data_IF_659945744033
#
_entry.id   IF_659945744033
#
_cell.length_a   1.000
_cell.length_b   1.000
_cell.length_c   1.000
_cell.angle_alpha   90.00
_cell.angle_beta   90.00
_cell.angle_gamma   90.00
#
_symmetry.space_group_name_H-M   'P 1'
#
loop_
_entity.id
_entity.type
_entity.pdbx_description
1 polymer ?
#
# COMPACT_ATOMS: atom_id res chain seq x y z
N UNK A 1 10.16 8.45 -10.70
CA UNK A 1 10.09 9.70 -9.20
C UNK A 1 11.38 11.11 -10.13
N UNK A 2 11.90 10.90 -11.32
CA UNK A 2 12.84 11.75 -11.26
C UNK A 2 11.80 12.91 -12.13
N UNK A 3 11.68 12.70 -12.83
CA UNK A 3 10.39 12.92 -14.03
C UNK A 3 9.31 13.43 -12.96
N UNK A 4 8.88 12.93 -12.06
CA UNK A 4 7.99 14.01 -11.10
C UNK A 4 9.01 14.85 -10.44
N UNK A 5 9.86 14.57 -9.83
CA UNK A 5 10.85 16.42 -8.96
C UNK A 5 11.21 17.32 -9.91
N UNK A 6 11.28 16.70 -11.11
CA UNK A 6 11.35 18.10 -12.18
C UNK A 6 10.00 18.79 -12.50
N UNK A 7 9.06 18.33 -11.94
CA UNK A 7 7.52 18.90 -12.18
C UNK A 7 6.71 19.38 -10.82
N UNK A 8 6.86 18.95 -9.82
CA UNK A 8 6.61 19.17 -8.96
C UNK A 8 7.24 20.11 -7.76
N UNK A 9 6.38 20.96 -6.83
CA UNK A 9 7.56 21.70 -5.68
C UNK A 9 6.25 21.73 -4.70
N UNK A 10 7.04 22.90 -3.61
CA UNK A 10 6.33 22.50 -2.25
C UNK A 10 5.09 22.78 -2.33
N UNK A 11 4.49 23.89 -3.39
CA UNK A 11 2.74 24.32 -2.99
C UNK A 11 2.06 23.03 -4.14
N UNK A 12 2.37 22.28 -4.28
CA UNK A 12 2.08 21.04 -5.43
C UNK A 12 1.69 19.36 -4.54
N UNK A 13 0.90 18.59 -4.65
CA UNK A 13 0.68 17.40 -4.13
C UNK A 13 0.89 16.19 -4.77
N UNK A 14 1.77 15.13 -4.12
CA UNK A 14 1.62 14.38 -4.84
C UNK A 14 1.23 13.35 -4.08
N UNK A 15 -0.12 12.51 -5.31
CA UNK A 15 -1.23 11.48 -4.74
C UNK A 15 -0.51 9.62 -5.58
N UNK A 16 0.12 9.20 -5.07
CA UNK A 16 0.09 7.61 -5.48
C UNK A 16 -0.48 6.74 -4.95
N UNK A 17 -1.00 5.96 -6.28
CA UNK A 17 -1.57 4.65 -5.88
C UNK A 17 -1.07 3.58 -6.60
N UNK A 18 -0.99 2.96 -5.89
CA UNK A 18 0.06 1.74 -6.34
C UNK A 18 -0.65 0.41 -5.80
N UNK A 19 -1.38 -0.87 -6.95
CA UNK A 19 -1.50 -2.06 -6.95
C UNK A 19 -0.92 -2.53 -7.21
N UNK A 20 0.34 -3.95 -6.50
CA UNK A 20 1.19 -4.13 -6.57
C UNK A 20 1.53 -5.39 -6.04
N UNK A 21 2.45 -6.55 -6.09
CA UNK A 21 2.68 -7.38 -5.36
C UNK A 21 3.62 -6.93 -4.52
N UNK A 22 3.47 -7.18 -2.76
CA UNK A 22 4.45 -6.97 -1.96
C UNK A 22 4.46 -7.88 -1.06
N UNK A 23 6.11 -7.95 -0.51
CA UNK A 23 5.33 -8.77 1.02
C UNK A 23 7.13 -9.18 1.19
N UNK A 24 7.25 -9.66 2.69
CA UNK A 24 8.61 -10.01 2.57
C UNK A 24 9.55 -10.86 2.11
N UNK A 25 11.16 -10.32 2.26
CA UNK A 25 12.20 -10.87 1.35
C UNK A 25 12.34 -12.39 1.87
N UNK A 26 12.23 -12.13 3.55
CA UNK A 26 12.50 -13.26 4.03
C UNK A 26 11.35 -13.26 5.46
N UNK A 27 10.34 -13.93 5.39
CA UNK A 27 9.21 -14.13 6.17
C UNK A 27 10.20 -14.46 7.72
N UNK A 28 11.14 -14.89 7.93
CA UNK A 28 11.86 -14.96 9.15
C UNK A 28 12.04 -14.04 10.01
N UNK A 29 12.47 -12.55 9.02
CA UNK A 29 12.78 -11.61 9.33
C UNK A 29 12.14 -10.65 10.01
N UNK A 30 11.95 -9.71 11.02
CA UNK A 30 11.23 -8.67 11.15
C UNK A 30 11.04 -7.64 10.04
N UNK A 31 10.15 -7.23 9.79
CA UNK A 31 9.54 -6.30 8.95
C UNK A 31 10.23 -5.14 9.02
N UNK A 32 10.90 -4.59 8.18
CA UNK A 32 11.86 -3.02 8.03
C UNK A 32 12.67 -3.18 6.38
N UNK A 33 13.44 -2.06 6.80
CA UNK A 33 13.44 -1.31 5.07
C UNK A 33 14.18 -2.70 4.73
N UNK A 34 15.19 -3.47 4.79
CA UNK A 34 15.70 -4.03 4.33
C UNK A 34 14.86 -5.53 4.11
N UNK A 35 13.53 -5.22 4.25
CA UNK A 35 12.37 -6.78 4.44
C UNK A 35 11.31 -6.58 4.16
N UNK A 36 11.32 -5.75 2.83
CA UNK A 36 9.77 -5.94 2.56
C UNK A 36 10.03 -5.19 0.83
N UNK A 37 9.88 -6.41 0.20
CA UNK A 37 9.85 -6.31 -1.43
C UNK A 37 8.53 -5.52 -2.02
N UNK A 38 8.90 -4.76 -2.75
CA UNK A 38 7.91 -4.63 -3.82
C UNK A 38 7.70 -5.15 -5.28
N UNK A 39 7.30 -5.91 -5.65
CA UNK A 39 7.31 -6.29 -7.08
C UNK A 39 6.83 -5.93 -8.28
N UNK A 40 8.00 -5.85 -9.02
CA UNK A 40 7.89 -4.66 -9.84
C UNK A 40 7.75 -5.92 -11.33
N UNK A 41 7.28 -5.53 -12.70
CA UNK A 41 7.60 -6.47 -13.60
C UNK A 41 9.04 -6.96 -14.23
N UNK A 42 8.80 -8.60 -14.42
CA UNK A 42 9.74 -8.68 -15.02
C UNK A 42 9.25 -9.60 -15.42
N UNK A 43 10.17 -9.98 -17.22
CA UNK A 43 9.85 -11.39 -17.74
C UNK A 43 9.50 -12.63 -17.68
N UNK A 44 10.28 -12.84 -16.44
CA UNK A 44 10.31 -14.25 -15.83
C UNK A 44 10.28 -14.10 -13.95
N UNK A 45 9.77 -14.58 -13.44
CA UNK A 45 9.56 -14.74 -11.80
C UNK A 45 11.09 -15.25 -11.53
N UNK A 46 11.62 -14.58 -11.04
CA UNK A 46 12.93 -14.89 -10.38
C UNK A 46 12.81 -16.12 -9.55
N UNK A 47 14.22 -16.62 -9.49
CA UNK A 47 13.94 -17.86 -8.33
C UNK A 47 13.96 -17.73 -6.88
N UNK A 48 14.68 -16.62 -6.61
CA UNK A 48 15.13 -16.12 -5.31
C UNK A 48 14.81 -14.72 -5.22
N UNK A 49 13.80 -14.18 -4.35
CA UNK A 49 13.35 -13.21 -4.06
C UNK A 49 14.62 -11.99 -3.93
N UNK A 50 15.56 -12.34 -2.68
CA UNK A 50 16.50 -11.71 -2.20
C UNK A 50 17.67 -11.40 -3.93
N UNK A 51 17.70 -12.42 -5.13
CA UNK A 51 18.43 -11.73 -5.95
C UNK A 51 17.95 -10.83 -6.72
N UNK A 52 16.85 -10.56 -7.23
CA UNK A 52 15.50 -10.19 -7.52
C UNK A 52 15.55 -8.63 -7.30
N UNK A 53 15.66 -8.89 -5.42
CA UNK A 53 16.13 -7.07 -5.04
C UNK A 53 17.75 -6.51 -5.18
N UNK A 54 18.82 -7.41 -4.67
CA UNK A 54 19.98 -7.34 -5.36
C UNK A 54 20.45 -6.88 -6.58
N UNK A 55 19.58 -7.20 -8.07
CA UNK A 55 19.68 -7.43 -8.78
C UNK A 55 18.96 -5.99 -10.20
N UNK A 56 18.10 -5.44 -8.99
CA UNK A 56 17.34 -4.14 -9.29
C UNK A 56 16.63 -4.39 -10.30
N UNK A 57 15.70 -5.38 -9.72
CA UNK A 57 14.16 -6.01 -10.66
C UNK A 57 13.39 -5.80 -9.70
N UNK A 58 13.40 -5.80 -7.99
CA UNK A 58 12.09 -5.52 -7.52
C UNK A 58 13.08 -4.54 -7.00
N UNK A 59 12.20 -4.05 -6.04
CA UNK A 59 12.51 -2.62 -4.66
C UNK A 59 12.23 -3.23 -3.72
N UNK A 60 13.50 -2.54 -2.87
CA UNK A 60 12.52 -2.42 -1.45
C UNK A 60 11.79 -1.30 -1.12
N UNK A 61 10.46 -1.70 -0.33
CA UNK A 61 10.41 -0.72 0.37
C UNK A 61 10.69 0.74 0.82
N UNK A 62 12.15 0.17 1.25
CA UNK A 62 12.63 1.56 1.60
C UNK A 62 13.25 2.41 0.40
N UNK A 63 14.01 1.97 -0.71
CA UNK A 63 14.21 2.06 -2.00
C UNK A 63 13.10 3.00 -2.34
N UNK A 64 11.80 2.83 -2.25
CA UNK A 64 10.55 2.98 -2.73
C UNK A 64 10.39 4.68 -1.81
N UNK A 65 10.18 4.51 -0.96
CA UNK A 65 9.99 6.13 0.00
C UNK A 65 10.77 6.58 -0.06
N UNK A 66 12.12 6.63 -0.68
CA UNK A 66 13.45 7.13 -0.61
C UNK A 66 13.26 8.13 -2.06
N UNK A 67 12.90 7.33 -3.12
CA UNK A 67 12.17 8.20 -4.22
C UNK A 67 11.25 8.74 -4.01
N UNK A 68 10.35 8.60 -2.93
CA UNK A 68 9.42 9.47 -2.85
C UNK A 68 9.05 10.37 -2.13
N UNK A 69 10.46 10.72 -1.03
CA UNK A 69 11.26 11.46 -0.35
C UNK A 69 11.75 12.44 -0.99
N UNK A 70 12.50 12.25 -2.37
CA UNK A 70 12.86 12.92 -2.73
C UNK A 70 11.64 13.80 -4.48
N UNK A 71 11.14 13.73 -4.29
CA UNK A 71 10.23 14.48 -4.53
C UNK A 71 9.71 15.51 -3.81
N UNK A 72 9.55 16.82 -4.33
CA UNK A 72 9.57 18.03 -3.69
C UNK A 72 8.19 18.56 -3.33
N UNK A 73 7.38 17.48 -3.54
CA UNK A 73 5.86 18.09 -3.51
C UNK A 73 5.27 18.45 -1.89
N UNK A 74 4.88 19.32 -1.41
CA UNK A 74 4.13 20.32 -0.24
C UNK A 74 3.72 19.22 0.61
N UNK A 75 2.64 17.91 -0.23
CA UNK A 75 2.25 16.88 0.49
C UNK A 75 1.91 15.59 -0.23
N UNK A 76 2.18 14.59 0.27
CA UNK A 76 2.25 13.54 -0.32
C UNK A 76 1.41 12.30 0.26
N UNK A 77 0.51 11.94 -0.61
CA UNK A 77 -0.51 10.79 -0.47
C UNK A 77 0.23 9.26 -1.07
N UNK A 78 -0.14 8.09 -0.01
CA UNK A 78 0.99 7.13 -0.60
C UNK A 78 -0.61 6.16 -0.30
N UNK A 79 -1.18 5.61 -1.71
CA UNK A 79 -2.20 4.35 -1.36
C UNK A 79 -1.31 3.05 -1.53
N UNK A 80 -1.72 2.08 -0.91
CA UNK A 80 -0.45 0.67 -1.32
C UNK A 80 -1.88 -0.26 -1.38
N UNK A 81 -2.35 -0.78 -2.32
CA UNK A 81 -3.07 -1.99 -2.32
C UNK A 81 -1.97 -2.85 -2.60
N UNK A 82 -1.70 -3.68 -1.63
CA UNK A 82 -0.61 -4.81 -1.49
C UNK A 82 -1.06 -5.46 -0.56
N UNK A 83 -0.34 -6.76 -0.28
CA UNK A 83 0.03 -7.49 1.20
C UNK A 83 1.69 -6.69 1.77
N UNK A 84 1.63 -6.62 2.55
CA UNK A 84 2.49 -5.97 3.22
C UNK A 84 3.36 -6.69 4.59
N UNK A 85 4.15 -6.16 5.32
CA UNK A 85 4.87 -6.94 6.41
C UNK A 85 5.22 -6.01 7.31
N UNK A 86 4.29 -4.64 7.01
CA UNK A 86 4.48 -3.40 8.05
C UNK A 86 5.11 -2.71 8.09
N UNK A 87 5.78 -2.58 6.80
CA UNK A 87 7.51 -2.00 6.81
C UNK A 87 6.92 -0.38 6.18
N UNK A 88 5.98 -0.79 5.42
CA UNK A 88 5.44 0.59 4.57
C UNK A 88 4.85 1.44 5.23
N UNK A 89 4.20 2.01 5.98
CA UNK A 89 3.91 3.20 6.78
C UNK A 89 4.85 3.73 7.40
N UNK A 90 5.86 3.12 8.72
CA UNK A 90 6.86 3.72 9.55
C UNK A 90 7.74 3.87 8.02
N UNK A 91 7.87 3.30 7.01
CA UNK A 91 9.12 3.97 6.17
C UNK A 91 8.67 5.29 5.93
N UNK A 92 7.40 5.50 5.07
CA UNK A 92 6.73 6.87 4.62
C UNK A 92 6.91 7.75 6.21
N UNK A 93 6.48 7.84 7.11
CA UNK A 93 5.88 8.87 7.77
C UNK A 93 7.18 9.06 9.21
N UNK A 94 7.74 7.98 9.14
CA UNK A 94 9.02 8.62 10.30
C UNK A 94 10.30 7.56 10.41
N UNK A 95 10.16 6.47 9.82
CA UNK A 95 11.30 5.82 9.95
C UNK A 95 12.45 5.80 9.00
N UNK A 96 12.49 6.60 7.44
CA UNK A 96 13.40 6.51 6.37
C UNK A 96 14.25 7.59 6.81
N UNK A 97 15.22 7.71 6.45
CA UNK A 97 16.23 8.58 6.46
C UNK A 97 16.27 10.07 6.10
N UNK A 98 15.92 9.68 4.97
CA UNK A 98 15.34 11.29 3.76
C UNK A 98 14.15 11.58 4.02
N UNK A 99 13.55 11.79 5.45
CA UNK A 99 11.83 11.65 5.53
C UNK A 99 12.42 13.50 6.10
N UNK A 100 11.37 13.80 5.59
CA UNK A 100 10.84 15.60 6.31
C UNK A 100 10.01 16.04 7.07
N UNK A 101 10.35 15.79 8.66
CA UNK A 101 9.12 15.73 9.42
C UNK A 101 8.51 16.81 9.36
N UNK A 102 8.47 18.30 7.95
CA UNK A 102 7.60 19.21 7.97
C UNK A 102 7.05 18.84 7.21
N UNK A 103 7.03 18.26 6.10
CA UNK A 103 5.88 17.67 5.05
C UNK A 103 4.92 16.77 5.01
N UNK A 104 3.54 17.43 5.22
CA UNK A 104 2.57 16.52 5.38
C UNK A 104 2.71 15.34 5.06
N UNK A 105 2.38 14.09 5.46
CA UNK A 105 2.03 13.01 4.69
C UNK A 105 1.01 11.76 5.40
N UNK A 106 0.27 11.65 4.02
CA UNK A 106 -0.47 10.22 4.29
C UNK A 106 -0.39 8.72 3.74
N UNK A 107 -0.91 7.47 4.64
CA UNK A 107 -0.42 6.50 4.40
C UNK A 107 -1.89 5.62 4.51
N UNK A 108 -2.17 5.01 3.28
CA UNK A 108 -3.04 4.65 3.19
C UNK A 108 -2.50 2.82 2.75
N UNK A 109 -2.99 1.77 3.89
CA UNK A 109 -2.71 0.19 3.19
C UNK A 109 -3.89 -0.30 2.71
N UNK A 110 -3.46 -1.00 2.09
CA UNK A 110 -5.24 -2.45 1.69
C UNK A 110 -5.41 -3.12 2.75
N UNK A 111 -4.39 -3.85 3.28
CA UNK A 111 -4.62 -4.66 4.51
C UNK A 111 -3.07 -4.56 5.94
N UNK A 112 -3.48 -4.83 6.79
CA UNK A 112 -2.52 -4.97 8.12
C UNK A 112 -1.46 -6.11 7.96
N UNK A 113 -0.67 -5.95 8.41
CA UNK A 113 0.82 -6.31 8.51
C UNK A 113 0.64 -8.12 8.56
N UNK A 114 0.01 -8.61 8.63
CA UNK A 114 -0.63 -10.10 8.48
C UNK A 114 -1.66 -10.71 8.16
N UNK A 115 -2.55 -9.66 7.46
CA UNK A 115 -3.29 -9.90 6.47
C UNK A 115 -3.06 -9.88 5.38
N UNK A 116 -4.17 -10.26 3.94
CA UNK A 116 -3.75 -10.30 2.83
C UNK A 116 -4.54 -9.24 2.20
N UNK A 117 -4.30 -8.44 1.26
CA UNK A 117 -4.79 -7.86 0.10
C UNK A 117 -5.36 -8.86 -0.93
N UNK A 118 -6.93 -9.21 -0.74
CA UNK A 118 -7.47 -9.84 -1.19
C UNK A 118 -7.82 -9.24 -2.83
N UNK A 119 -8.05 -9.99 -3.91
CA UNK A 119 -8.48 -9.90 -5.01
C UNK A 119 -10.12 -9.54 -4.89
N UNK A 120 -11.31 -9.04 -6.06
CA UNK A 120 -12.50 -8.98 -5.61
C UNK A 120 -12.99 -10.49 -6.02
N UNK A 121 -14.53 -10.93 -5.45
CA UNK A 121 -14.97 -12.10 -5.70
C UNK A 121 -14.50 -12.70 -7.09
N UNK A 122 -14.81 -11.80 -8.22
CA UNK A 122 -14.78 -12.40 -9.82
C UNK A 122 -13.14 -12.50 -9.87
N UNK A 123 -11.97 -11.90 -9.05
CA UNK A 123 -10.92 -12.10 -9.56
C UNK A 123 -10.08 -11.01 -10.69
N UNK A 124 -11.19 -9.64 -10.88
CA UNK A 124 -10.79 -9.39 -11.91
C UNK A 124 -9.55 -8.03 -11.35
N UNK A 125 -9.78 -7.35 -10.23
CA UNK A 125 -8.95 -6.66 -9.32
C UNK A 125 -8.94 -6.47 -7.86
N UNK A 126 -7.87 -6.06 -7.45
CA UNK A 126 -7.79 -6.01 -5.95
C UNK A 126 -9.43 -5.41 -5.51
N UNK A 127 -9.48 -5.77 -4.17
CA UNK A 127 -10.53 -5.89 -3.53
C UNK A 127 -10.35 -4.66 -3.11
N UNK A 128 -9.39 -3.67 -2.48
CA UNK A 128 -9.24 -2.64 -1.80
C UNK A 128 -9.36 -1.22 -3.22
N UNK A 129 -8.90 -1.40 -4.36
CA UNK A 129 -8.87 -1.07 -5.45
C UNK A 129 -10.45 -1.19 -6.25
N UNK A 130 -11.39 -2.12 -6.20
CA UNK A 130 -12.56 -2.16 -6.61
C UNK A 130 -13.44 -1.15 -5.69
N UNK A 131 -13.30 -1.31 -4.25
CA UNK A 131 -13.98 -0.30 -3.58
C UNK A 131 -13.74 0.74 -3.64
N UNK A 132 -12.49 1.24 -3.57
CA UNK A 132 -11.91 2.67 -3.17
C UNK A 132 -12.52 3.29 -4.88
N UNK A 133 -12.52 2.61 -6.14
CA UNK A 133 -12.78 2.76 -7.36
C UNK A 133 -14.12 3.39 -7.08
N UNK A 134 -15.01 2.32 -6.18
CA UNK A 134 -16.67 2.90 -6.06
C UNK A 134 -16.62 3.81 -5.83
N UNK A 135 -15.92 3.93 -3.90
CA UNK A 135 -16.22 5.28 -3.42
C UNK A 135 -16.22 6.69 -4.15
N UNK A 136 -14.90 6.37 -4.82
CA UNK A 136 -15.07 8.07 -5.41
C UNK A 136 -15.89 8.65 -6.71
N UNK A 137 -17.08 7.64 -7.29
CA UNK A 137 -18.18 7.97 -7.49
C UNK A 137 -19.00 8.84 -7.13
N UNK A 138 -18.69 8.88 -5.78
CA UNK A 138 -18.86 9.67 -4.76
C UNK A 138 -18.64 11.41 -5.00
N UNK A 139 -19.19 12.04 -5.79
CA UNK A 139 -18.59 13.26 -6.35
C UNK A 139 -18.84 14.34 -5.22
N UNK A 140 -19.34 14.08 -4.02
CA UNK A 140 -19.40 14.90 -2.94
C UNK A 140 -18.43 14.32 -1.81
N UNK A 141 -17.96 15.16 -1.32
CA UNK A 141 -17.37 15.56 0.60
C UNK A 141 -15.71 15.25 0.15
N UNK A 142 -14.67 14.84 1.07
CA UNK A 142 -13.32 14.96 0.98
C UNK A 142 -12.58 13.34 0.60
N UNK A 143 -11.35 13.33 -0.13
CA UNK A 143 -10.56 12.57 -0.33
C UNK A 143 -10.77 11.43 1.45
N UNK A 144 -11.06 11.76 2.20
CA UNK A 144 -11.07 11.21 3.30
C UNK A 144 -12.60 10.25 3.70
N UNK A 145 -13.26 10.97 3.04
CA UNK A 145 -14.93 10.16 2.92
C UNK A 145 -14.63 9.00 2.08
N UNK A 146 -14.06 9.06 0.75
CA UNK A 146 -13.80 8.09 -0.09
C UNK A 146 -13.27 6.69 0.38
N UNK A 147 -12.01 7.36 0.91
CA UNK A 147 -11.00 6.27 1.46
C UNK A 147 -12.04 5.41 2.79
N UNK A 148 -12.41 6.14 3.71
CA UNK A 148 -12.95 5.64 4.87
C UNK A 148 -14.41 4.58 4.10
N UNK A 149 -15.15 4.90 3.50
CA UNK A 149 -16.01 4.20 2.77
C UNK A 149 -15.13 3.26 2.27
N UNK A 150 -14.37 2.91 1.41
CA UNK A 150 -13.69 2.06 0.79
C UNK A 150 -12.95 1.27 1.90
N UNK A 151 -12.56 1.77 2.77
CA UNK A 151 -12.15 1.12 4.01
C UNK A 151 -13.18 -0.13 4.74
N UNK A 152 -14.29 0.36 4.98
CA UNK A 152 -15.50 -0.06 5.55
C UNK A 152 -15.93 -1.04 4.51
N UNK A 153 -16.19 -0.95 3.11
CA UNK A 153 -16.70 -1.78 2.33
C UNK A 153 -15.36 -2.98 1.97
N UNK A 154 -14.37 -2.98 1.98
CA UNK A 154 -13.22 -4.14 2.08
C UNK A 154 -13.08 -4.58 2.99
N UNK A 155 -13.74 -4.18 4.02
CA UNK A 155 -13.31 -5.12 5.39
C UNK A 155 -14.51 -5.61 5.68
N UNK A 156 -16.29 -5.64 5.10
CA UNK A 156 -17.07 -6.03 4.96
C UNK A 156 -17.22 -7.02 3.78
N UNK A 157 -16.25 -6.80 2.77
CA UNK A 157 -16.45 -7.34 1.60
C UNK A 157 -15.23 -8.73 1.63
N UNK A 158 -14.29 -8.65 2.44
CA UNK A 158 -13.25 -9.46 2.69
C UNK A 158 -13.95 -10.71 3.44
N UNK A 159 -14.69 -10.88 4.16
CA UNK A 159 -15.17 -11.60 5.10
C UNK A 159 -15.52 -13.01 4.32
N UNK A 160 -16.74 -13.06 3.52
CA UNK A 160 -17.15 -13.86 2.19
C UNK A 160 -15.85 -14.51 1.53
N UNK A 161 -15.53 -13.41 1.14
CA UNK A 161 -13.71 -14.17 0.42
C UNK A 161 -12.92 -14.85 0.96
N UNK A 162 -12.39 -14.37 2.47
CA UNK A 162 -11.52 -14.70 3.63
C UNK A 162 -12.44 -16.17 3.86
N UNK A 163 -14.17 -16.70 3.88
CA UNK A 163 -14.37 -17.69 4.54
C UNK A 163 -14.26 -19.05 3.76
N UNK A 164 -14.22 -18.52 2.19
CA UNK A 164 -13.85 -19.52 1.42
C UNK A 164 -12.50 -20.07 0.91
N UNK A 165 -11.50 -19.63 1.39
CA UNK A 165 -9.55 -19.27 1.06
C UNK A 165 -9.59 -20.17 2.02
N UNK A 166 -10.12 -20.06 3.35
CA UNK A 166 -9.75 -19.95 5.19
C UNK A 166 -9.35 -21.44 4.67
N UNK A 167 -10.24 -22.90 4.31
CA UNK A 167 -9.84 -23.87 4.18
C UNK A 167 -8.70 -24.29 3.65
N UNK A 168 -8.26 -23.62 2.19
CA UNK A 168 -7.40 -23.64 1.51
C UNK A 168 -6.11 -23.11 1.81
N UNK A 169 -5.97 -22.23 2.65
CA UNK A 169 -4.51 -21.57 3.84
C UNK A 169 -4.37 -22.46 4.81
N UNK A 170 -5.54 -23.06 5.58
CA UNK A 170 -5.22 -23.99 6.39
C UNK A 170 -4.19 -25.25 6.32
N UNK A 171 -4.96 -25.60 4.76
CA UNK A 171 -3.24 -26.85 4.26
C UNK A 171 -2.84 -26.42 3.75
N UNK A 172 -2.23 -25.49 3.41
CA UNK A 172 -0.85 -24.69 3.25
C UNK A 172 -0.26 -24.19 4.40
N UNK A 173 -0.83 -24.10 5.89
CA UNK A 173 -0.07 -23.89 6.97
C UNK A 173 -0.10 -22.62 7.25
N UNK A 174 -0.97 -21.83 6.53
CA UNK A 174 -1.32 -20.32 6.74
C UNK A 174 -2.53 -20.97 7.92
N UNK A 175 -2.48 -19.72 8.95
CA UNK A 175 -3.48 -19.12 9.63
C UNK A 175 -5.12 -18.79 9.15
N UNK A 176 -5.94 -19.42 9.21
CA UNK A 176 -7.22 -19.43 8.89
C UNK A 176 -7.69 -17.57 8.71
N UNK A 177 -7.12 -17.06 9.52
CA UNK A 177 -7.39 -15.47 9.79
C UNK A 177 -6.15 -14.64 8.69
N UNK A 178 -5.38 -14.96 8.48
CA UNK A 178 -4.75 -14.67 7.72
C UNK A 178 -5.26 -13.81 6.34
N UNK A 179 -6.46 -14.68 5.98
CA UNK A 179 -7.33 -13.80 4.63
C UNK A 179 -8.03 -13.03 5.06
N UNK A 180 -8.17 -12.48 6.55
CA UNK A 180 -8.77 -11.24 6.99
C UNK A 180 -8.19 -10.08 5.97
N UNK A 181 -9.21 -8.90 5.85
CA UNK A 181 -8.59 -7.77 5.04
C UNK A 181 -8.84 -6.74 5.85
N UNK A 182 -8.63 -5.71 6.39
CA UNK A 182 -8.39 -4.57 7.15
C UNK A 182 -7.58 -3.38 6.87
N UNK A 183 -7.99 -2.70 5.76
CA UNK A 183 -6.92 -1.68 5.31
C UNK A 183 -6.84 -0.37 6.65
N UNK A 184 -5.27 0.34 6.49
CA UNK A 184 -5.15 1.26 7.52
C UNK A 184 -5.17 2.62 6.48
N UNK A 185 -5.61 3.67 7.89
CA UNK A 185 -5.47 4.66 7.12
C UNK A 185 -4.56 5.17 7.99
N UNK A 186 -3.64 5.85 7.71
CA UNK A 186 -2.88 6.80 8.88
C UNK A 186 -2.20 8.26 8.05
N UNK A 187 -2.93 9.29 8.71
CA UNK A 187 -2.65 10.67 8.08
C UNK A 187 -2.85 11.40 9.51
N UNK A 188 -1.61 11.68 10.01
CA UNK A 188 -0.94 12.34 11.02
C UNK A 188 -1.89 14.09 11.20
N UNK A 189 -1.26 14.33 10.13
CA UNK A 189 -1.63 15.95 9.44
C UNK A 189 -3.39 16.27 9.35
N UNK A 190 -3.77 15.15 8.64
CA UNK A 190 -4.98 15.42 8.37
C UNK A 190 -5.50 16.16 6.89
N UNK A 191 -4.45 15.46 6.44
CA UNK A 191 -4.33 15.73 5.29
C UNK A 191 -5.61 15.38 3.78
N UNK A 192 -6.05 14.49 4.20
CA UNK A 192 -7.33 13.60 3.51
C UNK A 192 -8.55 14.51 3.53
N UNK A 193 -8.68 14.88 4.74
CA UNK A 193 -9.90 15.41 4.97
C UNK A 193 -10.20 16.95 4.75
N UNK A 194 -9.00 17.50 4.13
CA UNK A 194 -9.27 18.90 3.06
C UNK A 194 -8.80 18.77 1.76
N UNK A 195 -9.08 17.61 1.02
CA UNK A 195 -8.53 17.40 -0.25
C UNK A 195 -10.10 17.37 -0.83
N UNK A 196 -10.95 18.41 -1.29
CA UNK A 196 -12.13 18.14 -2.02
C UNK A 196 -12.26 17.07 -3.50
N UNK A 197 -13.29 16.24 -3.17
CA UNK A 197 -13.73 15.56 -4.31
C UNK A 197 -15.23 16.46 -5.45
N UNK A 198 -13.96 16.34 -6.43
CA UNK A 198 -15.29 17.35 -7.16
C UNK A 198 -16.72 16.41 -7.96
#
# INVERSE_FOLDING_TARGET
MAALAAQLGPTDRLIIYANVHSGAIDPSKPAGPGNDAIILWSEKKPEVRAFAVAGGVWITAAEFAGMVHKVPAGEVVVMFDACESGAITPLFLRNHPDDDPSRPEAVVTSAKFDQVANFAADGSMGLFTEQFGLSLQSTEGHLEDAVMRAVAATEKAAIPICRKKALELEKLGFRANSCDQQPTVHDPDGILAHMNLE
#
